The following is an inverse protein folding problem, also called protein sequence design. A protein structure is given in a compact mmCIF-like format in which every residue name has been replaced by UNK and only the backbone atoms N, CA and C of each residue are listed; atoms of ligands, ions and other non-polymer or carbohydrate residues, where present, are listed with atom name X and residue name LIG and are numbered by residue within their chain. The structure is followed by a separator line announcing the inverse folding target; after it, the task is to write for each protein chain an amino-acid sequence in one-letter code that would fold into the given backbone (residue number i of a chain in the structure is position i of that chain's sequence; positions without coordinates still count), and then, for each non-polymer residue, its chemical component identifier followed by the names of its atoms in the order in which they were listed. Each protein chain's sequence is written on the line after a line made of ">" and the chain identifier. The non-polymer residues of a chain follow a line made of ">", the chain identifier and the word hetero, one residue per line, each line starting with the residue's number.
data_IF_558617809105
#
_entry.id   IF_558617809105
#
_cell.length_a   1.000
_cell.length_b   1.000
_cell.length_c   1.000
_cell.angle_alpha   90.00
_cell.angle_beta   90.00
_cell.angle_gamma   90.00
#
_symmetry.space_group_name_H-M   'P 1'
#
loop_
_entity.id
_entity.type
_entity.pdbx_description
1 polymer ?
#
# COMPACT_ATOMS: atom_id res chain seq x y z
N UNK A 1 -6.49 -23.13 -2.24
CA UNK A 1 -7.19 -22.68 -3.41
C UNK A 1 -7.85 -21.46 -2.79
N UNK A 2 -7.38 -19.99 -3.59
CA UNK A 2 -8.36 -19.26 -3.71
C UNK A 2 -9.34 -19.07 -4.28
N UNK A 3 -10.32 -18.67 -3.68
CA UNK A 3 -11.51 -18.40 -4.67
C UNK A 3 -12.36 -17.16 -4.52
N UNK A 4 -11.14 -15.74 -4.72
CA UNK A 4 -11.49 -14.88 -4.52
C UNK A 4 -10.14 -13.68 -4.77
N UNK A 5 -9.94 -12.59 -5.91
CA UNK A 5 -8.76 -12.54 -5.88
C UNK A 5 -8.07 -11.17 -4.82
N UNK A 6 -6.82 -11.52 -4.91
CA UNK A 6 -5.77 -11.19 -3.06
C UNK A 6 -5.44 -9.40 -3.87
N UNK A 7 -5.74 -8.64 -3.63
CA UNK A 7 -5.02 -7.30 -4.24
C UNK A 7 -4.45 -6.44 -3.09
N UNK A 8 -3.46 -6.56 -2.85
CA UNK A 8 -2.34 -5.73 -2.51
C UNK A 8 -2.27 -4.13 -2.54
N UNK A 9 -2.52 -3.49 -1.46
CA UNK A 9 -2.16 -2.13 -1.38
C UNK A 9 -0.85 -1.40 -0.88
N UNK A 10 0.29 -1.03 -1.42
CA UNK A 10 1.25 -0.21 -0.40
C UNK A 10 1.12 1.09 -0.33
N UNK A 11 0.63 1.72 0.42
CA UNK A 11 0.35 3.26 0.84
C UNK A 11 0.65 3.49 2.57
N UNK A 12 0.39 4.95 2.73
CA UNK A 12 0.34 5.01 3.99
C UNK A 12 -1.28 5.28 4.99
N UNK A 13 -0.79 5.44 6.14
CA UNK A 13 -2.21 4.90 6.67
C UNK A 13 -3.18 6.68 7.13
N UNK A 14 -4.00 6.62 6.95
CA UNK A 14 -4.54 8.10 7.32
C UNK A 14 -5.79 7.56 8.42
N UNK A 15 -5.25 8.19 9.33
CA UNK A 15 -6.05 7.83 10.55
C UNK A 15 -7.84 7.98 10.08
N UNK A 16 -7.66 9.21 9.52
CA UNK A 16 -9.45 9.62 9.72
C UNK A 16 -10.17 9.30 8.39
N UNK A 17 -9.64 7.65 7.74
CA UNK A 17 -10.34 6.79 7.12
C UNK A 17 -10.54 7.46 5.80
N UNK A 18 -10.25 8.35 5.21
CA UNK A 18 -10.98 8.89 3.73
C UNK A 18 -10.02 8.58 2.54
N UNK A 19 -8.54 8.55 3.18
CA UNK A 19 -7.56 8.00 1.83
C UNK A 19 -7.01 6.69 2.40
N UNK A 20 -5.58 6.81 2.03
CA UNK A 20 -4.39 5.82 2.26
C UNK A 20 -5.18 4.54 1.89
N UNK A 21 -4.43 3.72 2.74
CA UNK A 21 -4.41 1.97 2.98
C UNK A 21 -5.89 2.11 3.08
N UNK A 22 -6.52 2.71 4.25
CA UNK A 22 -7.99 2.68 5.12
C UNK A 22 -9.45 3.01 3.06
N UNK A 23 -9.03 4.36 2.64
CA UNK A 23 -10.02 3.84 1.27
C UNK A 23 -9.52 2.88 0.57
N UNK A 24 -8.04 2.17 0.29
CA UNK A 24 -8.07 1.34 -0.42
C UNK A 24 -8.42 -0.14 -0.17
N UNK A 25 -8.48 -0.39 1.27
CA UNK A 25 -8.93 -1.63 2.03
C UNK A 25 -10.94 -1.34 1.42
N UNK A 26 -10.97 -0.33 1.89
CA UNK A 26 -12.98 -0.41 1.58
C UNK A 26 -12.94 -0.29 0.20
N UNK A 27 -12.53 0.10 -0.76
CA UNK A 27 -12.80 -0.21 -2.13
C UNK A 27 -12.19 -1.53 -2.75
N UNK A 28 -10.98 -1.96 -2.44
CA UNK A 28 -10.85 -3.40 -2.70
C UNK A 28 -11.87 -4.43 -2.30
N UNK A 29 -12.53 -4.01 -0.91
CA UNK A 29 -13.53 -5.06 -0.02
C UNK A 29 -14.55 -5.10 -0.97
N UNK A 30 -15.22 -3.49 -0.92
CA UNK A 30 -16.07 -3.33 -1.55
C UNK A 30 -17.02 -4.18 -3.56
N UNK A 31 -15.76 -4.25 -3.75
CA UNK A 31 -15.45 -5.25 -5.14
C UNK A 31 -15.55 -6.46 -5.02
N UNK A 32 -15.39 -7.27 -3.98
CA UNK A 32 -15.56 -8.11 -3.66
C UNK A 32 -13.94 -9.18 -3.99
N UNK A 33 -12.95 -8.60 -3.64
CA UNK A 33 -11.84 -9.05 -3.76
C UNK A 33 -11.66 -9.07 -1.72
N UNK A 34 -10.05 -9.53 -1.84
CA UNK A 34 -9.97 -9.55 -0.80
C UNK A 34 -8.64 -8.49 -0.14
N UNK A 35 -8.60 -7.76 0.01
CA UNK A 35 -7.63 -6.85 0.72
C UNK A 35 -6.57 -6.73 1.17
N UNK A 36 -4.86 -7.39 1.00
CA UNK A 36 -3.82 -6.98 1.96
C UNK A 36 -3.22 -5.66 1.79
N UNK A 37 -2.34 -4.97 2.84
CA UNK A 37 -2.18 -3.89 3.18
C UNK A 37 -0.46 -4.09 3.47
N UNK A 38 0.10 -2.87 2.62
CA UNK A 38 1.61 -2.50 3.49
C UNK A 38 1.73 -1.45 3.90
N UNK A 39 1.75 -0.48 5.07
CA UNK A 39 1.77 0.49 5.75
C UNK A 39 3.41 1.14 5.46
N UNK A 40 3.20 2.35 4.27
CA UNK A 40 4.46 2.71 4.72
C UNK A 40 4.72 4.28 5.11
N UNK A 41 3.55 4.57 5.82
CA UNK A 41 3.77 6.05 6.94
C UNK A 41 2.57 6.15 7.75
N UNK A 42 2.58 6.16 8.78
CA UNK A 42 1.46 6.90 9.99
C UNK A 42 1.07 8.05 9.72
N UNK A 43 0.12 8.08 9.88
CA UNK A 43 -0.16 10.15 9.91
C UNK A 43 -1.16 10.61 11.05
N UNK A 44 -0.77 11.77 11.58
CA UNK A 44 -1.86 12.37 12.08
C UNK A 44 -2.59 13.24 11.14
N UNK A 45 -3.66 12.53 11.12
CA UNK A 45 -4.80 13.48 9.86
C UNK A 45 -5.98 13.58 10.16
N UNK A 46 -6.90 14.38 9.94
CA UNK A 46 -8.28 14.25 9.67
C UNK A 46 -8.74 15.35 8.47
N UNK A 47 -10.08 15.76 8.32
CA UNK A 47 -10.61 16.37 7.04
C UNK A 47 -9.88 17.64 6.58
N UNK A 48 -9.10 18.14 7.56
CA UNK A 48 -8.45 19.98 7.63
C UNK A 48 -7.67 19.65 6.94
N UNK A 49 -6.72 18.49 7.32
CA UNK A 49 -5.33 18.39 6.78
C UNK A 49 -4.38 17.26 7.61
N UNK A 50 -3.07 17.23 7.38
CA UNK A 50 -2.07 16.14 7.61
C UNK A 50 -1.82 16.96 9.04
N UNK A 51 -1.50 16.66 10.02
CA UNK A 51 -0.92 17.35 11.12
C UNK A 51 0.81 16.50 11.48
N UNK A 52 1.22 15.22 10.87
CA UNK A 52 2.23 15.15 11.39
C UNK A 52 2.48 13.83 10.59
N UNK A 53 3.49 13.26 10.35
CA UNK A 53 3.47 11.70 9.39
C UNK A 53 4.84 11.07 9.95
N UNK A 54 4.77 9.90 10.54
CA UNK A 54 5.73 8.91 10.86
C UNK A 54 6.09 7.74 10.08
N UNK A 55 7.28 8.13 8.91
CA UNK A 55 7.48 7.48 8.33
C UNK A 55 8.10 5.73 8.88
N UNK A 56 7.34 4.53 8.44
CA UNK A 56 7.85 3.57 8.70
C UNK A 56 9.05 3.35 8.00
N UNK A 57 9.84 2.19 9.10
CA UNK A 57 11.34 1.94 8.82
C UNK A 57 11.30 0.94 7.91
N UNK A 58 12.49 1.26 6.87
CA UNK A 58 12.33 0.87 5.59
C UNK A 58 12.46 -0.76 5.53
N UNK A 59 13.08 -1.28 6.75
CA UNK A 59 13.12 -3.24 6.64
C UNK A 59 12.21 -3.55 7.39
N UNK A 60 10.92 -2.54 7.96
CA UNK A 60 9.72 -3.09 8.68
C UNK A 60 8.62 -2.84 6.97
N UNK A 61 9.00 -2.00 6.30
CA UNK A 61 8.57 -1.96 4.74
C UNK A 61 8.40 -3.06 3.79
N UNK A 62 9.80 -3.44 3.75
CA UNK A 62 10.52 -4.21 3.45
C UNK A 62 10.05 -5.82 4.41
N UNK A 63 9.75 -6.15 5.07
CA UNK A 63 9.13 -7.33 5.64
C UNK A 63 7.92 -7.28 5.47
N UNK A 64 6.99 -6.21 5.92
CA UNK A 64 5.64 -6.43 5.34
C UNK A 64 5.44 -7.07 3.99
N UNK A 65 5.67 -6.55 3.25
CA UNK A 65 5.62 -6.87 1.71
C UNK A 65 6.28 -8.61 1.12
N UNK A 66 6.97 -8.97 1.96
CA UNK A 66 7.83 -10.33 1.83
C UNK A 66 6.68 -10.90 2.44
N UNK A 67 6.08 -10.88 4.15
CA UNK A 67 5.15 -11.50 4.29
C UNK A 67 3.72 -11.58 3.32
N UNK A 68 3.61 -10.59 3.10
CA UNK A 68 2.25 -10.96 2.08
C UNK A 68 2.36 -10.80 1.04
N UNK A 69 3.53 -11.25 0.17
CA UNK A 69 4.03 -12.11 -1.00
C UNK A 69 3.89 -13.54 -0.73
N UNK A 70 4.60 -13.92 0.17
CA UNK A 70 4.91 -15.39 0.52
C UNK A 70 3.48 -16.04 1.17
N UNK A 71 2.83 -15.66 1.35
CA UNK A 71 1.90 -15.92 2.06
C UNK A 71 0.35 -16.10 1.12
N UNK A 72 -0.05 -14.64 0.86
CA UNK A 72 -1.38 -14.34 0.40
C UNK A 72 -1.61 -14.42 -1.30
N UNK A 73 -0.03 -14.28 -2.04
CA UNK A 73 0.41 -14.45 -3.17
C UNK A 73 -0.94 -13.30 -4.20
N UNK A 74 -0.60 -12.12 -3.91
CA UNK A 74 -1.90 -11.21 -4.31
C UNK A 74 -1.54 -11.23 -5.91
N UNK A 75 -3.10 -11.15 -6.59
CA UNK A 75 -3.15 -10.98 -7.82
C UNK A 75 -2.54 -9.97 -8.14
N UNK A 76 -2.80 -8.72 -7.54
CA UNK A 76 -2.29 -7.49 -8.03
C UNK A 76 -2.36 -6.41 -6.92
N UNK A 77 -0.81 -5.05 -7.25
CA UNK A 77 -0.39 -4.56 -6.41
C UNK A 77 -1.50 -3.31 -6.86
N UNK A 78 -1.51 -2.03 -5.77
CA UNK A 78 -1.59 -0.70 -6.22
C UNK A 78 -0.85 -0.26 -5.30
N UNK A 79 0.36 0.62 -5.93
CA UNK A 79 1.17 1.68 -4.97
C UNK A 79 0.43 3.09 -5.11
N UNK A 80 0.10 3.23 -3.68
CA UNK A 80 -0.31 4.86 -3.45
C UNK A 80 0.73 5.69 -3.24
N UNK A 81 0.67 7.35 -2.96
CA UNK A 81 2.01 7.90 -2.81
C UNK A 81 3.06 7.73 -1.97
N UNK A 82 3.86 7.36 -2.30
CA UNK A 82 4.99 6.98 -1.28
C UNK A 82 5.78 8.68 -0.55
N UNK A 83 6.41 9.21 0.23
CA UNK A 83 7.04 10.76 -0.35
C UNK A 83 8.53 10.77 0.31
N UNK A 84 8.57 9.40 0.65
CA UNK A 84 9.89 8.89 1.16
C UNK A 84 10.82 7.88 -0.26
N UNK A 85 11.93 9.04 -0.90
CA UNK A 85 12.29 8.28 -2.15
C UNK A 85 13.13 7.19 -1.82
N UNK A 86 13.32 7.09 -0.26
CA UNK A 86 14.23 5.94 -0.08
C UNK A 86 13.52 4.67 0.07
N UNK A 87 12.13 4.83 0.55
CA UNK A 87 11.56 3.94 0.24
C UNK A 87 10.32 3.66 -0.94
N UNK A 88 10.77 4.30 -1.90
CA UNK A 88 10.41 3.93 -3.26
C UNK A 88 11.49 2.71 -4.18
N UNK A 89 12.69 3.13 -3.45
CA UNK A 89 13.62 2.20 -3.91
C UNK A 89 13.64 0.49 -2.90
N UNK A 90 13.45 0.67 -1.76
CA UNK A 90 13.52 -0.48 -1.14
C UNK A 90 12.10 -1.15 -2.18
N UNK A 91 11.01 -0.25 -2.34
CA UNK A 91 9.21 -1.11 -2.94
C UNK A 91 9.83 -1.56 -3.88
N UNK A 92 10.42 -0.80 -5.21
CA UNK A 92 10.64 -0.93 -6.18
C UNK A 92 11.52 -2.54 -6.15
N UNK A 93 12.79 -2.59 -5.04
CA UNK A 93 13.55 -3.62 -5.22
C UNK A 93 13.32 -5.14 -5.10
N UNK A 94 12.23 -4.84 -3.78
CA UNK A 94 11.47 -5.92 -3.45
C UNK A 94 10.60 -6.60 -4.51
N UNK A 95 9.95 -5.72 -5.08
CA UNK A 95 8.49 -5.97 -6.42
C UNK A 95 9.07 -6.49 -7.23
N UNK A 96 10.93 -6.47 -7.82
CA UNK A 96 11.38 -7.21 -8.94
C UNK A 96 11.05 -8.92 -8.59
N UNK A 97 11.33 -9.09 -7.41
CA UNK A 97 11.21 -10.72 -6.80
C UNK A 97 10.14 -11.24 -7.56
N UNK A 98 9.27 -10.31 -7.70
CA UNK A 98 7.71 -10.68 -8.09
C UNK A 98 7.00 -10.00 -9.49
N UNK A 99 7.68 -10.65 -10.42
CA UNK A 99 7.70 -9.76 -11.61
C UNK A 99 5.75 -10.02 -12.52
N UNK A 100 5.12 -10.90 -11.85
CA UNK A 100 4.01 -11.68 -12.11
C UNK A 100 2.76 -10.90 -12.02
N UNK A 101 3.01 -10.22 -11.10
CA UNK A 101 1.93 -9.40 -10.38
C UNK A 101 1.89 -8.07 -11.15
N UNK A 102 0.72 -7.64 -11.56
CA UNK A 102 0.44 -6.46 -12.11
C UNK A 102 0.74 -5.13 -11.04
N UNK A 103 0.80 -4.02 -11.31
CA UNK A 103 1.09 -3.02 -10.61
C UNK A 103 0.27 -1.78 -11.14
N UNK A 104 -0.51 -1.50 -10.48
CA UNK A 104 -1.08 0.04 -10.62
C UNK A 104 -0.66 0.94 -9.40
N UNK A 105 -0.46 1.90 -10.28
CA UNK A 105 0.08 2.91 -9.75
C UNK A 105 -1.17 4.44 -9.74
N UNK A 106 -1.29 4.88 -8.11
CA UNK A 106 -1.92 6.28 -7.85
C UNK A 106 -1.87 7.54 -9.41
N UNK A 107 -2.66 7.76 -9.60
CA UNK A 107 -2.71 9.08 -10.39
C UNK A 107 -2.93 10.25 -9.69
N UNK A 108 -3.32 10.10 -8.53
CA UNK A 108 -3.73 11.20 -7.85
C UNK A 108 -3.22 12.42 -6.97
N UNK A 109 -2.18 11.45 -7.25
CA UNK A 109 -1.21 12.30 -6.15
C UNK A 109 0.05 13.22 -6.73
N UNK A 110 -0.15 13.23 -8.29
CA UNK A 110 0.84 13.45 -9.37
C UNK A 110 0.52 15.08 -9.29
N UNK A 111 -0.54 15.42 -9.15
CA UNK A 111 -0.24 16.86 -9.05
C UNK A 111 0.36 18.06 -8.35
N UNK A 112 0.81 17.61 -7.26
CA UNK A 112 1.95 18.55 -6.39
C UNK A 112 3.52 18.32 -6.93
#
# INVERSE_FOLDING_TARGET
>A
MKTYPVVLSIAGSDCSGGAGIQADIKTISALGAYAASVITAVTVQNTRGVKAVHTVPAEIVQGQIEAVMEDLRPDALKIGMVSEPALVKIIAGCLLKYPHCPIVRSEEHTSE
#
